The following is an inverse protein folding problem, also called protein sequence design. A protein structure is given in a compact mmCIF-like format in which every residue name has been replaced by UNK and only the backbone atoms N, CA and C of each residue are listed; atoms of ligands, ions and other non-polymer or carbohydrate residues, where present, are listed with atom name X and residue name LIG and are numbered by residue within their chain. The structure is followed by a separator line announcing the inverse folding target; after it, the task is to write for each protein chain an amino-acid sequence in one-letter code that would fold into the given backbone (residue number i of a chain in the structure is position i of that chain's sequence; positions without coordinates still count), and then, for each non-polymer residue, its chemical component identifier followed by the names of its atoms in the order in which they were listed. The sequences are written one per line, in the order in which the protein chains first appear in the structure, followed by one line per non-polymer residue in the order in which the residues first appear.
data_IF_586916364403
#
_entry.id   IF_586916364403
#
_cell.length_a   1.000
_cell.length_b   1.000
_cell.length_c   1.000
_cell.angle_alpha   90.00
_cell.angle_beta   90.00
_cell.angle_gamma   90.00
#
_symmetry.space_group_name_H-M   'P 1'
#
loop_
_entity.id
_entity.type
_entity.pdbx_description
1 polymer ?
#
# COMPACT_ATOMS: atom_id res chain seq x y z
N UNK A 1 4.85 -6.26 -52.74
CA UNK A 1 6.18 -7.04 -51.69
C UNK A 1 7.34 -6.85 -52.12
N UNK A 2 8.13 -6.15 -51.23
CA UNK A 2 9.63 -6.93 -50.71
C UNK A 2 9.52 -6.88 -49.06
N UNK A 3 10.15 -8.27 -48.61
CA UNK A 3 10.35 -8.52 -47.48
C UNK A 3 11.28 -7.55 -46.75
N UNK A 4 10.56 -7.49 -45.71
CA UNK A 4 11.43 -6.65 -44.15
C UNK A 4 12.47 -7.88 -43.56
N UNK A 5 13.87 -7.70 -43.69
CA UNK A 5 14.65 -8.33 -42.68
C UNK A 5 15.02 -7.93 -41.90
N UNK A 6 14.78 -8.99 -40.53
CA UNK A 6 15.10 -8.33 -39.18
C UNK A 6 16.62 -8.17 -38.74
N UNK A 7 16.83 -7.33 -37.77
CA UNK A 7 18.57 -7.04 -37.35
C UNK A 7 19.34 -7.98 -36.59
N UNK A 8 19.99 -8.94 -37.20
CA UNK A 8 20.60 -9.66 -36.45
C UNK A 8 21.50 -8.72 -35.06
N UNK A 9 21.56 -9.17 -33.80
CA UNK A 9 22.13 -8.62 -32.84
C UNK A 9 23.85 -9.49 -33.12
N UNK A 10 24.51 -8.98 -33.61
CA UNK A 10 26.40 -9.10 -34.01
C UNK A 10 26.88 -9.10 -32.46
N UNK A 11 27.09 -10.09 -31.62
CA UNK A 11 28.54 -9.67 -30.48
C UNK A 11 29.44 -10.52 -31.09
N UNK A 12 30.74 -9.44 -31.87
CA UNK A 12 31.89 -10.19 -31.86
C UNK A 12 32.66 -9.37 -31.10
N UNK A 13 32.85 -9.63 -29.69
CA UNK A 13 34.11 -9.17 -29.54
C UNK A 13 35.33 -10.09 -30.03
N UNK A 14 36.08 -9.24 -30.46
CA UNK A 14 37.29 -9.67 -31.22
C UNK A 14 38.67 -10.48 -30.30
N UNK A 15 39.21 -11.26 -29.86
CA UNK A 15 39.90 -11.45 -29.18
C UNK A 15 41.24 -11.48 -30.33
N UNK A 16 42.14 -9.77 -30.08
CA UNK A 16 43.42 -9.79 -30.39
C UNK A 16 44.59 -10.41 -29.63
N UNK A 17 45.14 -11.86 -30.76
CA UNK A 17 45.97 -12.09 -30.32
C UNK A 17 47.73 -11.63 -30.66
N UNK A 18 48.05 -10.79 -29.58
CA UNK A 18 49.20 -10.34 -29.76
C UNK A 18 50.19 -11.28 -29.17
N UNK A 19 51.23 -11.87 -30.68
CA UNK A 19 52.07 -12.83 -30.46
C UNK A 19 53.47 -11.68 -29.96
N UNK A 20 53.69 -12.35 -28.46
CA UNK A 20 54.73 -11.97 -27.71
C UNK A 20 56.04 -13.19 -28.04
N UNK A 21 57.28 -12.35 -28.45
CA UNK A 21 58.15 -13.26 -28.61
C UNK A 21 58.60 -13.93 -27.03
N UNK A 22 58.56 -14.93 -27.45
CA UNK A 22 59.07 -16.23 -25.81
C UNK A 22 60.67 -15.87 -25.81
N UNK A 23 61.01 -15.10 -24.57
CA UNK A 23 62.56 -14.89 -24.28
C UNK A 23 62.46 -16.84 -23.48
N UNK A 24 63.56 -17.20 -23.94
CA UNK A 24 63.44 -19.01 -22.92
C UNK A 24 64.10 -18.27 -22.14
N UNK A 25 63.74 -18.31 -20.59
CA UNK A 25 63.85 -18.25 -19.14
C UNK A 25 63.28 -20.05 -18.52
N UNK A 26 64.76 -20.44 -18.53
CA UNK A 26 64.49 -21.60 -17.94
C UNK A 26 63.60 -22.01 -16.83
N UNK A 27 62.25 -22.72 -17.05
CA UNK A 27 62.04 -23.39 -16.10
C UNK A 27 62.23 -24.21 -14.85
N UNK A 28 62.87 -23.99 -13.81
CA UNK A 28 63.17 -24.70 -13.09
C UNK A 28 62.95 -26.40 -12.65
N UNK A 29 61.84 -26.50 -12.35
CA UNK A 29 60.76 -27.26 -12.20
C UNK A 29 59.28 -27.40 -12.79
N UNK A 30 58.79 -28.67 -13.17
CA UNK A 30 57.58 -28.83 -13.17
C UNK A 30 56.31 -28.40 -11.92
N UNK A 31 56.80 -28.17 -11.04
CA UNK A 31 56.01 -27.74 -10.08
C UNK A 31 55.98 -26.04 -9.98
N UNK A 32 56.96 -25.33 -10.57
CA UNK A 32 56.58 -24.34 -10.94
C UNK A 32 55.97 -23.51 -12.16
N UNK A 33 55.64 -24.23 -13.07
CA UNK A 33 54.59 -24.13 -13.77
C UNK A 33 53.17 -24.63 -13.35
N UNK A 34 53.21 -25.45 -12.75
CA UNK A 34 51.76 -25.97 -12.14
C UNK A 34 51.41 -24.81 -11.18
N UNK A 35 52.21 -23.74 -10.53
CA UNK A 35 52.04 -22.77 -9.56
C UNK A 35 51.50 -21.43 -10.07
N UNK A 36 52.34 -21.78 -11.71
CA UNK A 36 51.77 -20.17 -12.55
C UNK A 36 50.41 -20.33 -13.06
N UNK A 37 49.96 -21.82 -13.09
CA UNK A 37 48.89 -22.12 -13.84
C UNK A 37 47.44 -21.51 -12.69
N UNK A 38 47.52 -21.82 -11.53
CA UNK A 38 46.50 -21.60 -10.34
C UNK A 38 46.59 -19.97 -9.89
N UNK A 39 47.02 -19.22 -10.98
CA UNK A 39 46.06 -18.17 -10.25
C UNK A 39 44.69 -18.44 -10.88
N UNK A 40 44.04 -18.40 -9.96
CA UNK A 40 42.29 -18.52 -9.60
C UNK A 40 41.48 -17.95 -10.38
N UNK A 41 41.03 -18.57 -11.69
CA UNK A 41 40.25 -18.27 -12.69
C UNK A 41 39.20 -17.77 -11.78
N UNK A 42 38.36 -16.44 -11.92
CA UNK A 42 37.32 -15.62 -11.19
C UNK A 42 36.39 -17.16 -10.51
N UNK A 43 36.31 -17.77 -9.65
CA UNK A 43 35.09 -18.63 -9.58
C UNK A 43 33.72 -17.94 -9.97
N UNK A 44 33.38 -18.45 -10.67
CA UNK A 44 32.25 -18.44 -11.38
C UNK A 44 31.06 -18.67 -10.22
N UNK A 45 30.54 -17.74 -9.57
CA UNK A 45 29.70 -17.88 -8.64
C UNK A 45 28.15 -19.08 -8.88
N UNK A 46 28.01 -18.90 -10.17
CA UNK A 46 26.86 -20.00 -10.31
C UNK A 46 26.86 -21.62 -10.67
N UNK A 47 28.50 -21.68 -11.07
CA UNK A 47 28.76 -23.17 -10.91
C UNK A 47 29.72 -23.29 -9.69
N UNK A 48 29.37 -22.95 -8.12
CA UNK A 48 29.55 -23.30 -6.75
C UNK A 48 28.54 -23.74 -6.28
N UNK A 49 27.86 -24.88 -5.32
CA UNK A 49 26.72 -25.29 -4.75
C UNK A 49 26.38 -24.48 -4.13
N UNK A 50 25.27 -24.35 -4.00
CA UNK A 50 24.14 -23.03 -3.71
C UNK A 50 24.31 -23.19 -2.23
N UNK A 51 23.52 -22.70 -1.36
CA UNK A 51 22.66 -22.82 0.16
C UNK A 51 21.98 -23.93 0.07
N UNK A 52 21.91 -24.63 1.58
CA UNK A 52 21.11 -25.78 2.08
C UNK A 52 19.68 -24.97 1.73
N UNK A 53 18.64 -26.09 1.37
CA UNK A 53 17.19 -25.47 1.77
C UNK A 53 16.75 -24.88 3.13
N UNK A 54 16.16 -24.08 3.37
CA UNK A 54 15.42 -23.25 4.72
C UNK A 54 14.35 -23.68 5.09
N UNK A 55 13.89 -23.71 5.70
CA UNK A 55 12.23 -23.61 6.75
C UNK A 55 11.37 -22.86 6.58
N UNK A 56 12.26 -21.46 6.82
CA UNK A 56 11.58 -19.90 6.11
C UNK A 56 12.60 -19.51 4.73
N UNK A 57 12.09 -19.13 4.00
CA UNK A 57 12.65 -17.87 2.90
C UNK A 57 13.20 -16.84 3.25
N UNK A 58 14.00 -16.51 2.45
CA UNK A 58 14.88 -15.10 3.06
C UNK A 58 14.36 -14.24 1.51
N UNK A 59 14.90 -12.97 1.41
CA UNK A 59 14.57 -12.34 0.75
C UNK A 59 15.94 -12.07 -0.31
N UNK A 60 16.43 -12.00 -1.75
CA UNK A 60 18.23 -11.71 -1.83
C UNK A 60 18.48 -10.59 -1.03
N UNK A 61 19.90 -10.68 -0.55
CA UNK A 61 20.62 -9.63 -0.07
C UNK A 61 20.65 -8.83 -0.50
N UNK A 62 20.30 -7.99 -2.01
CA UNK A 62 20.41 -6.76 -2.71
C UNK A 62 18.95 -6.16 -2.46
N UNK A 63 17.96 -7.31 -2.24
CA UNK A 63 16.38 -6.48 -2.57
C UNK A 63 15.65 -6.67 -0.97
N UNK A 64 16.06 -5.96 -0.28
CA UNK A 64 15.74 -5.68 1.02
C UNK A 64 14.74 -4.48 1.47
N UNK A 65 13.70 -4.35 0.67
CA UNK A 65 12.33 -3.29 0.92
C UNK A 65 12.31 -2.93 2.13
N UNK A 66 12.71 -1.97 2.79
CA UNK A 66 12.02 -1.32 4.18
C UNK A 66 10.72 -0.65 4.60
N UNK A 67 9.92 -0.64 5.88
CA UNK A 67 8.61 0.01 5.84
C UNK A 67 9.54 1.34 6.54
N UNK A 68 9.42 2.75 5.96
CA UNK A 68 9.51 3.62 6.57
C UNK A 68 8.69 3.70 7.94
N UNK A 69 9.23 4.07 8.68
CA UNK A 69 9.29 4.16 10.11
C UNK A 69 9.04 5.86 10.33
N UNK A 70 7.86 6.57 11.09
CA UNK A 70 8.01 7.65 11.07
C UNK A 70 9.06 8.07 12.75
N UNK A 71 8.27 7.47 13.76
CA UNK A 71 9.15 7.44 14.88
C UNK A 71 9.07 6.57 15.68
N UNK A 72 10.46 6.13 15.88
CA UNK A 72 9.68 5.24 17.22
C UNK A 72 9.27 5.67 18.50
N UNK A 73 7.97 5.13 18.40
CA UNK A 73 6.98 5.49 19.82
C UNK A 73 5.81 4.93 19.79
N UNK A 74 5.21 4.42 20.58
CA UNK A 74 3.88 4.06 21.15
C UNK A 74 2.99 4.34 20.23
N UNK A 75 2.57 5.77 19.78
CA UNK A 75 1.86 6.41 18.74
C UNK A 75 2.71 7.00 18.33
N UNK A 76 2.64 5.69 16.82
CA UNK A 76 3.58 6.30 15.54
C UNK A 76 2.72 5.07 14.21
N UNK A 77 3.34 4.72 13.47
CA UNK A 77 3.65 4.21 12.32
C UNK A 77 4.53 4.03 11.14
N UNK A 78 4.49 2.88 10.72
CA UNK A 78 5.33 2.56 9.90
C UNK A 78 4.50 2.77 8.13
N UNK A 79 5.32 3.18 6.96
CA UNK A 79 4.58 3.19 5.94
C UNK A 79 5.36 1.80 4.88
N UNK A 80 3.95 1.40 4.06
CA UNK A 80 4.57 0.61 2.99
C UNK A 80 5.51 0.91 2.28
N UNK A 81 6.99 0.74 1.20
CA UNK A 81 7.87 0.92 0.72
C UNK A 81 6.92 0.66 -0.89
N UNK A 82 5.85 1.75 -1.00
CA UNK A 82 5.25 1.80 -2.04
C UNK A 82 5.98 1.60 -3.61
N UNK A 83 7.56 2.12 -3.89
CA UNK A 83 8.13 2.49 -4.97
C UNK A 83 8.57 1.39 -5.32
N UNK A 84 8.93 0.28 -3.94
CA UNK A 84 10.04 -0.64 -3.88
C UNK A 84 8.93 -1.87 -4.42
N UNK A 85 7.75 -1.75 -3.85
CA UNK A 85 7.17 -3.26 -4.10
C UNK A 85 6.56 -3.24 -5.57
N UNK A 86 6.34 -4.58 -6.12
CA UNK A 86 5.73 -5.35 -7.44
C UNK A 86 4.10 -6.18 -7.13
N UNK A 87 3.34 -6.36 -7.70
CA UNK A 87 1.68 -7.01 -7.96
C UNK A 87 1.30 -5.99 -6.95
N UNK A 88 -0.13 -6.41 -6.67
CA UNK A 88 -0.98 -6.08 -6.19
C UNK A 88 -0.72 -6.30 -4.68
N UNK A 89 -0.45 -7.26 -4.31
CA UNK A 89 -0.51 -7.73 -2.74
C UNK A 89 1.21 -7.61 -2.03
N UNK A 90 0.48 -6.61 -1.20
CA UNK A 90 1.93 -6.25 0.10
C UNK A 90 2.01 -7.21 1.04
N UNK A 91 3.69 -7.69 1.00
CA UNK A 91 3.87 -8.52 2.10
C UNK A 91 3.76 -8.37 3.38
N UNK A 92 3.32 -9.62 4.02
CA UNK A 92 2.75 -9.20 5.45
C UNK A 92 3.98 -8.39 6.35
N UNK A 93 4.61 -8.37 5.83
CA UNK A 93 5.57 -7.49 7.06
C UNK A 93 6.19 -6.63 6.39
N UNK A 94 5.55 -5.89 5.60
CA UNK A 94 5.67 -4.31 4.79
C UNK A 94 4.52 -3.65 4.69
N UNK A 95 3.40 -4.37 5.45
CA UNK A 95 2.11 -3.77 5.12
C UNK A 95 2.28 -2.87 6.57
N UNK A 96 1.57 -1.64 5.85
CA UNK A 96 1.77 -0.62 6.95
C UNK A 96 1.19 -0.33 8.72
N UNK A 97 1.44 0.01 9.41
CA UNK A 97 1.66 0.24 10.91
C UNK A 97 0.38 1.57 11.03
N UNK A 98 0.02 1.71 11.92
CA UNK A 98 -0.46 3.18 12.72
C UNK A 98 -0.70 2.47 14.45
N UNK A 99 -0.26 2.93 15.15
CA UNK A 99 -0.41 2.58 16.25
C UNK A 99 -1.13 3.67 17.15
N UNK A 100 -1.88 3.63 18.23
CA UNK A 100 -2.33 5.15 19.47
C UNK A 100 -1.42 4.71 20.73
N UNK A 101 -1.15 3.17 21.36
CA UNK A 101 -0.70 3.07 22.20
C UNK A 101 0.20 1.16 21.89
N UNK A 102 1.13 1.40 21.00
CA UNK A 102 2.01 0.32 20.95
C UNK A 102 0.79 -0.95 20.73
N UNK A 103 1.74 -2.10 20.73
CA UNK A 103 1.69 -3.62 20.14
C UNK A 103 1.10 -4.16 21.47
N UNK A 104 -0.31 -4.16 21.81
CA UNK A 104 -0.66 -5.60 23.03
C UNK A 104 0.15 -7.09 22.74
N UNK A 105 0.52 -7.57 23.69
CA UNK A 105 0.76 -9.22 23.62
C UNK A 105 -0.54 -9.82 24.22
N UNK A 106 -1.32 -10.00 23.17
CA UNK A 106 -2.43 -11.02 23.33
C UNK A 106 -2.22 -12.39 22.74
N UNK A 107 -2.71 -13.66 23.94
CA UNK A 107 -2.35 -15.02 23.55
C UNK A 107 -4.11 -15.66 23.18
N UNK A 108 -3.62 -15.98 21.75
CA UNK A 108 -4.76 -17.03 21.10
C UNK A 108 -5.80 -17.80 22.20
N UNK A 109 -5.88 -18.39 23.12
CA UNK A 109 -6.20 -18.97 23.89
C UNK A 109 -6.97 -17.93 24.58
N UNK A 110 -6.75 -17.19 25.12
CA UNK A 110 -7.26 -15.98 26.23
C UNK A 110 -7.65 -14.98 25.34
N UNK A 111 -8.06 -14.50 24.31
CA UNK A 111 -8.61 -14.18 23.57
C UNK A 111 -10.58 -14.31 23.17
N UNK A 112 -11.28 -13.11 23.60
CA UNK A 112 -12.57 -13.19 23.44
C UNK A 112 -12.80 -12.16 22.89
N UNK A 113 -14.35 -12.15 21.86
CA UNK A 113 -15.05 -11.16 21.57
C UNK A 113 -16.67 -11.28 22.15
N UNK A 114 -16.88 -10.21 22.88
CA UNK A 114 -18.17 -10.14 23.07
C UNK A 114 -18.99 -9.49 21.83
N UNK A 115 -19.92 -9.85 21.75
CA UNK A 115 -20.86 -9.19 20.91
C UNK A 115 -22.23 -8.86 21.98
N UNK A 116 -23.10 -7.71 21.69
CA UNK A 116 -24.05 -7.90 22.58
C UNK A 116 -24.70 -6.33 22.49
N UNK A 117 -25.26 -5.60 22.92
CA UNK A 117 -26.60 -4.58 22.70
C UNK A 117 -27.72 -4.97 21.92
N UNK A 118 -28.14 -4.10 21.05
CA UNK A 118 -29.63 -4.63 20.22
C UNK A 118 -29.34 -6.06 19.79
N UNK A 119 -28.96 -6.83 20.26
CA UNK A 119 -29.27 -8.14 19.95
C UNK A 119 -30.25 -9.31 20.55
N UNK A 120 -30.80 -10.18 20.45
CA UNK A 120 -31.35 -11.27 21.01
C UNK A 120 -30.65 -12.09 22.18
N UNK A 121 -29.86 -12.75 21.94
CA UNK A 121 -28.97 -13.55 22.16
C UNK A 121 -27.12 -12.88 22.70
N UNK A 122 -27.00 -12.00 23.64
CA UNK A 122 -25.53 -11.51 23.80
C UNK A 122 -24.79 -12.97 23.95
N UNK A 123 -23.47 -12.97 23.18
CA UNK A 123 -22.86 -14.12 23.37
C UNK A 123 -21.30 -13.51 23.49
N UNK A 124 -20.40 -14.21 23.72
CA UNK A 124 -18.67 -14.30 23.70
C UNK A 124 -18.28 -15.94 22.81
N UNK A 125 -17.18 -15.32 22.07
CA UNK A 125 -16.97 -16.36 21.36
C UNK A 125 -15.72 -16.07 21.10
N UNK A 126 -14.77 -17.48 21.62
CA UNK A 126 -13.30 -17.66 21.51
C UNK A 126 -12.57 -17.73 20.02
N UNK A 127 -11.99 -17.44 19.78
CA UNK A 127 -10.90 -17.94 18.62
C UNK A 127 -11.22 -19.20 18.45
N UNK A 128 -11.06 -20.24 19.21
CA UNK A 128 -11.45 -21.72 18.58
C UNK A 128 -13.02 -21.86 18.23
N UNK A 129 -13.98 -21.34 18.31
CA UNK A 129 -15.58 -21.58 17.77
C UNK A 129 -15.56 -20.17 17.01
N UNK A 130 -14.67 -19.26 16.73
CA UNK A 130 -15.13 -18.15 15.50
C UNK A 130 -14.10 -19.03 14.23
N UNK A 131 -13.58 -19.86 14.45
CA UNK A 131 -12.80 -20.29 13.69
C UNK A 131 -13.12 -21.96 13.16
N UNK A 132 -14.93 -22.10 13.48
CA UNK A 132 -15.60 -23.30 13.18
C UNK A 132 -16.62 -22.38 12.23
N UNK A 133 -16.88 -20.99 12.20
CA UNK A 133 -18.01 -20.50 10.79
C UNK A 133 -17.14 -20.51 9.53
N UNK A 134 -18.27 -20.71 8.51
CA UNK A 134 -17.80 -20.82 7.22
C UNK A 134 -16.77 -18.96 7.28
N UNK A 135 -15.44 -19.93 6.49
CA UNK A 135 -14.34 -18.82 6.17
C UNK A 135 -14.39 -18.23 4.78
N UNK A 136 -14.49 -16.69 4.63
CA UNK A 136 -14.42 -16.02 3.60
C UNK A 136 -12.97 -15.52 3.51
N UNK A 137 -12.43 -15.55 1.95
CA UNK A 137 -10.91 -14.74 1.99
C UNK A 137 -11.19 -13.70 0.93
N UNK A 138 -10.94 -12.45 0.97
CA UNK A 138 -10.88 -11.48 -0.19
C UNK A 138 -10.01 -10.41 -0.17
N UNK A 139 -9.13 -10.28 -1.25
CA UNK A 139 -7.79 -9.27 -1.76
C UNK A 139 -8.88 -7.83 -1.38
N UNK A 140 -8.09 -7.03 -0.27
CA UNK A 140 -9.08 -5.44 -0.55
C UNK A 140 -7.65 -4.80 0.34
N UNK A 141 -7.38 -3.57 -0.66
CA UNK A 141 -7.00 -2.37 0.02
C UNK A 141 -7.07 -1.95 1.67
N UNK A 142 -6.09 -1.93 2.72
CA UNK A 142 -6.51 -0.84 3.61
C UNK A 142 -5.78 0.02 4.06
N UNK A 143 -6.63 1.67 3.93
CA UNK A 143 -5.88 2.78 3.79
C UNK A 143 -6.40 3.33 5.27
N UNK A 144 -5.31 4.28 6.05
CA UNK A 144 -5.24 5.07 7.23
C UNK A 144 -6.15 6.63 6.60
N UNK A 145 -7.23 6.53 7.02
CA UNK A 145 -7.55 8.14 6.57
C UNK A 145 -6.59 9.38 6.83
N UNK A 146 -5.64 9.51 7.66
CA UNK A 146 -4.53 10.33 7.75
C UNK A 146 -3.86 10.23 6.69
N UNK A 147 -3.69 8.87 5.46
CA UNK A 147 -2.90 8.67 4.89
C UNK A 147 -2.58 10.06 3.43
N UNK A 148 -1.37 10.52 3.15
CA UNK A 148 -1.56 12.11 2.14
C UNK A 148 -1.63 13.21 2.75
N UNK A 149 -2.07 12.84 4.61
CA UNK A 149 -2.34 14.67 5.27
C UNK A 149 -0.90 15.25 5.82
N UNK A 150 0.07 14.82 5.60
CA UNK A 150 1.46 15.36 5.74
C UNK A 150 1.79 16.75 4.50
N UNK A 151 1.05 16.78 4.05
CA UNK A 151 1.07 17.83 2.84
C UNK A 151 0.37 19.15 2.58
N UNK A 152 -1.02 18.38 3.25
CA UNK A 152 -2.34 19.19 3.19
C UNK A 152 -2.22 21.02 3.52
N UNK A 153 -1.57 21.03 4.52
CA UNK A 153 -1.91 22.39 5.62
C UNK A 153 -0.62 23.05 5.66
N UNK A 154 0.49 22.48 4.96
CA UNK A 154 1.88 22.84 5.32
C UNK A 154 1.76 24.37 4.36
N UNK A 155 2.51 25.62 4.91
CA UNK A 155 2.88 26.76 4.29
C UNK A 155 4.03 26.62 2.97
N UNK A 156 4.51 25.63 3.13
CA UNK A 156 5.58 25.19 2.30
C UNK A 156 6.09 23.92 2.30
N UNK A 157 5.19 23.37 0.98
CA UNK A 157 5.29 21.97 0.25
C UNK A 157 7.10 20.84 0.46
N UNK A 158 6.87 19.83 1.34
CA UNK A 158 8.24 19.74 0.85
C UNK A 158 8.30 19.07 -0.42
N UNK A 159 9.28 19.68 -1.34
CA UNK A 159 10.07 18.69 -2.85
C UNK A 159 10.62 17.72 -2.96
N UNK A 160 11.09 17.13 -1.64
CA UNK A 160 12.50 16.15 -1.43
C UNK A 160 11.60 14.81 -0.76
N UNK A 161 10.61 14.33 -1.46
CA UNK A 161 9.52 13.53 -0.16
C UNK A 161 9.16 12.32 -0.91
N UNK A 162 9.84 11.24 -0.54
CA UNK A 162 9.25 9.99 -1.05
C UNK A 162 7.68 9.62 -1.36
N UNK A 163 7.16 8.76 -2.38
CA UNK A 163 6.35 8.58 -2.89
C UNK A 163 5.46 7.81 -0.81
N UNK A 164 6.15 6.96 -0.59
CA UNK A 164 5.75 6.58 0.50
C UNK A 164 5.78 6.99 1.82
N UNK A 165 6.43 8.10 2.14
CA UNK A 165 6.17 9.14 3.03
C UNK A 165 5.01 10.27 3.26
N UNK A 166 4.78 10.25 1.90
CA UNK A 166 3.24 11.10 1.53
C UNK A 166 2.43 9.97 1.26
N UNK A 167 2.21 9.02 0.92
CA UNK A 167 1.06 7.94 0.77
C UNK A 167 1.09 6.46 1.23
N UNK A 168 2.84 6.16 1.86
CA UNK A 168 2.69 4.83 2.37
C UNK A 168 1.87 4.27 3.35
N UNK A 169 0.85 4.85 3.77
CA UNK A 169 -0.36 4.08 4.87
C UNK A 169 -1.60 3.96 4.42
N UNK A 170 -0.75 2.48 2.83
CA UNK A 170 -1.88 2.33 1.91
C UNK A 170 -1.41 0.74 1.77
N UNK A 171 -1.99 -0.45 1.98
CA UNK A 171 -1.46 -1.59 1.71
C UNK A 171 -3.00 -2.45 0.93
N UNK A 172 -2.55 -3.54 0.05
CA UNK A 172 -3.27 -4.35 -0.02
C UNK A 172 -3.05 -5.59 0.53
N UNK A 173 -3.74 -6.64 1.21
CA UNK A 173 -3.86 -8.15 2.00
C UNK A 173 -5.19 -8.61 1.37
N UNK A 174 -4.63 -9.88 0.85
CA UNK A 174 -5.61 -11.25 1.20
C UNK A 174 -6.25 -11.12 2.46
N UNK A 175 -7.30 -10.81 3.29
CA UNK A 175 -8.02 -10.63 4.51
C UNK A 175 -8.74 -12.09 4.63
N UNK A 176 -8.35 -13.18 5.47
CA UNK A 176 -9.40 -14.40 6.04
C UNK A 176 -9.88 -14.17 7.44
N UNK A 177 -10.79 -14.62 7.54
CA UNK A 177 -11.84 -14.91 8.49
C UNK A 177 -13.28 -15.30 8.27
N UNK A 178 -13.94 -14.24 9.15
CA UNK A 178 -15.50 -14.96 9.32
C UNK A 178 -16.48 -13.70 8.83
N UNK A 179 -17.59 -13.72 7.81
CA UNK A 179 -18.45 -12.49 7.94
C UNK A 179 -19.40 -11.83 9.09
N UNK A 180 -18.61 -11.02 9.38
CA UNK A 180 -19.26 -10.11 10.52
C UNK A 180 -20.97 -10.53 10.15
N UNK A 181 -21.63 -10.63 9.43
CA UNK A 181 -23.12 -10.99 8.96
C UNK A 181 -23.45 -12.52 9.62
N UNK A 182 -22.22 -13.38 9.35
CA UNK A 182 -22.43 -14.95 9.77
C UNK A 182 -22.45 -14.50 11.56
N UNK A 183 -22.07 -13.87 12.05
CA UNK A 183 -22.04 -13.67 13.82
C UNK A 183 -23.36 -12.81 14.34
N UNK A 184 -23.63 -12.05 13.45
CA UNK A 184 -24.85 -10.90 13.32
C UNK A 184 -25.96 -11.90 13.84
N UNK A 185 -25.90 -12.48 12.66
CA UNK A 185 -27.42 -13.35 12.40
C UNK A 185 -27.38 -14.61 13.65
N UNK A 186 -26.42 -14.95 13.85
CA UNK A 186 -25.99 -16.20 15.06
C UNK A 186 -26.58 -15.67 16.35
N UNK A 187 -26.21 -14.16 16.58
CA UNK A 187 -26.80 -13.78 18.02
C UNK A 187 -28.12 -12.81 17.56
N UNK A 188 -28.89 -12.69 16.65
CA UNK A 188 -30.22 -12.23 16.23
C UNK A 188 -30.21 -10.98 16.82
N UNK A 189 -30.33 -9.77 15.83
CA UNK A 189 -29.98 -8.47 15.39
C UNK A 189 -31.57 -7.83 15.96
N UNK A 190 -32.25 -7.36 16.50
CA UNK A 190 -32.97 -6.77 16.78
C UNK A 190 -33.68 -5.48 16.07
N UNK A 191 -34.88 -5.39 15.52
CA UNK A 191 -35.47 -4.42 15.10
C UNK A 191 -35.00 -2.94 15.61
N UNK A 192 -34.54 -2.12 14.21
CA UNK A 192 -33.78 -0.35 14.68
C UNK A 192 -32.69 -0.86 15.18
N UNK A 193 -32.12 -1.67 15.35
CA UNK A 193 -30.71 -1.41 15.29
C UNK A 193 -30.21 -1.12 13.83
N UNK A 194 -29.03 -0.03 14.05
CA UNK A 194 -28.68 0.79 12.47
C UNK A 194 -27.12 0.83 12.35
N UNK A 195 -26.55 0.65 13.50
CA UNK A 195 -25.30 0.47 13.84
C UNK A 195 -24.49 -0.59 14.62
N UNK A 196 -23.35 -0.47 14.50
CA UNK A 196 -22.17 -1.31 15.62
C UNK A 196 -21.24 -0.41 16.35
N UNK A 197 -20.72 -0.74 17.23
CA UNK A 197 -19.68 0.24 17.93
C UNK A 197 -18.75 -1.28 18.03
N UNK A 198 -17.38 -0.83 17.12
CA UNK A 198 -16.23 -1.60 17.79
C UNK A 198 -15.34 -1.18 18.60
N UNK A 199 -14.39 -2.29 19.28
CA UNK A 199 -13.59 -1.92 20.35
C UNK A 199 -12.82 -2.65 19.97
N UNK A 200 -11.16 -2.00 20.30
CA UNK A 200 -9.96 -3.05 20.04
C UNK A 200 -9.24 -3.29 21.73
N UNK A 201 -8.43 -4.10 22.08
CA UNK A 201 -8.12 -4.23 23.40
C UNK A 201 -7.07 -3.65 23.28
N UNK A 202 -6.20 -2.67 22.85
CA UNK A 202 -5.25 -2.11 23.15
C UNK A 202 -5.49 -0.97 24.09
N UNK A 203 -4.49 -0.78 25.11
CA UNK A 203 -4.50 0.44 25.93
C UNK A 203 -5.07 1.88 25.57
N UNK A 204 -5.60 2.29 24.22
CA UNK A 204 -5.75 3.66 23.60
C UNK A 204 -7.65 3.10 23.78
N UNK A 205 -7.81 2.09 23.58
CA UNK A 205 -9.22 1.74 23.50
C UNK A 205 -9.69 2.21 22.14
N UNK A 206 -9.43 2.02 20.90
CA UNK A 206 -9.53 2.58 20.17
C UNK A 206 -11.51 2.01 19.62
N UNK A 207 -12.12 2.81 19.73
CA UNK A 207 -13.71 2.30 19.40
C UNK A 207 -14.29 3.50 18.24
N UNK A 208 -15.05 2.80 17.32
CA UNK A 208 -15.31 3.09 16.02
C UNK A 208 -16.57 2.78 15.91
N UNK A 209 -17.89 3.49 15.54
CA UNK A 209 -19.28 3.08 14.80
C UNK A 209 -18.79 3.01 13.73
N UNK A 210 -19.87 1.94 13.22
CA UNK A 210 -19.86 1.41 11.90
C UNK A 210 -21.32 1.02 11.31
N UNK A 211 -22.01 1.89 10.17
CA UNK A 211 -23.38 1.52 9.68
C UNK A 211 -23.69 -0.11 10.13
N UNK A 212 -24.60 -0.45 10.11
CA UNK A 212 -25.44 -1.96 10.43
C UNK A 212 -24.71 -2.52 8.87
N UNK A 213 -25.66 -1.82 8.17
CA UNK A 213 -25.64 -2.21 6.82
C UNK A 213 -24.33 -2.53 5.87
N UNK A 214 -23.15 -1.72 6.43
CA UNK A 214 -21.75 -1.96 6.10
C UNK A 214 -21.29 -3.41 6.34
N UNK A 215 -21.53 -3.42 7.70
CA UNK A 215 -20.69 -4.85 8.68
C UNK A 215 -21.39 -5.94 7.55
N UNK A 216 -23.15 -6.22 8.22
CA UNK A 216 -23.85 -6.83 6.99
C UNK A 216 -23.37 -7.23 5.54
N UNK A 217 -22.90 -6.45 5.10
CA UNK A 217 -22.43 -6.28 3.73
C UNK A 217 -21.41 -7.05 3.18
N UNK A 218 -20.48 -6.60 3.99
CA UNK A 218 -19.01 -7.04 3.09
C UNK A 218 -17.74 -7.22 4.58
N UNK A 219 -17.89 -6.64 5.71
CA UNK A 219 -17.05 -6.67 7.02
C UNK A 219 -16.67 -8.34 7.15
N UNK A 220 -15.63 -8.47 7.76
CA UNK A 220 -14.57 -9.57 7.86
C UNK A 220 -14.12 -9.41 9.65
N UNK A 221 -14.44 -10.75 10.04
CA UNK A 221 -13.82 -10.83 11.55
C UNK A 221 -12.48 -11.32 11.05
N UNK A 222 -11.50 -10.68 11.04
CA UNK A 222 -10.07 -11.43 10.02
C UNK A 222 -9.38 -11.77 10.76
N UNK A 223 -8.67 -12.71 10.85
CA UNK A 223 -7.22 -13.86 11.79
C UNK A 223 -6.48 -14.25 10.77
N UNK A 224 -6.60 -14.07 9.46
CA UNK A 224 -5.74 -14.15 8.38
C UNK A 224 -5.27 -13.33 7.43
N UNK A 225 -4.16 -13.38 7.15
CA UNK A 225 -3.36 -12.41 6.21
C UNK A 225 -2.48 -13.11 5.52
N UNK A 226 -2.70 -12.51 4.01
CA UNK A 226 -1.57 -12.98 2.85
C UNK A 226 -1.32 -14.82 3.36
N UNK A 227 -2.46 -16.08 3.67
CA UNK A 227 -2.24 -17.05 4.01
C UNK A 227 -1.35 -17.63 4.74
N UNK A 228 -1.13 -16.58 6.17
CA UNK A 228 -0.58 -17.10 7.17
C UNK A 228 -1.94 -16.24 8.43
N UNK A 229 -1.57 -16.59 9.83
CA UNK A 229 -2.31 -15.51 10.70
C UNK A 229 -2.09 -14.20 10.92
N UNK A 230 -2.87 -13.36 11.05
CA UNK A 230 -2.71 -11.49 10.90
C UNK A 230 -1.61 -11.63 12.48
N UNK A 231 -0.67 -10.98 12.44
CA UNK A 231 0.20 -10.50 12.95
C UNK A 231 0.06 -9.46 13.83
N UNK A 232 0.88 -9.46 14.79
CA UNK A 232 0.39 -8.72 16.38
C UNK A 232 0.02 -7.04 15.73
N UNK A 233 1.29 -6.37 14.79
CA UNK A 233 1.04 -5.21 14.85
C UNK A 233 -0.45 -5.02 13.63
N UNK A 234 -0.93 -6.11 13.59
CA UNK A 234 -1.73 -5.72 12.31
C UNK A 234 -3.11 -6.34 13.15
N UNK A 235 -3.46 -6.53 14.36
CA UNK A 235 -4.03 -7.00 15.15
C UNK A 235 -4.69 -7.92 15.89
N UNK A 236 -3.35 -9.16 15.70
CA UNK A 236 -3.65 -10.77 16.36
C UNK A 236 -4.36 -10.61 17.46
N UNK A 237 -5.16 -11.34 17.81
CA UNK A 237 -5.37 -12.61 17.03
C UNK A 237 -6.92 -12.34 16.09
N UNK A 238 -7.46 -11.25 16.66
CA UNK A 238 -8.81 -10.73 15.47
C UNK A 238 -8.80 -9.35 15.24
N UNK A 239 -9.21 -8.94 14.14
CA UNK A 239 -9.41 -7.80 13.82
C UNK A 239 -11.02 -7.44 12.93
N UNK A 240 -11.86 -6.51 13.08
CA UNK A 240 -12.51 -5.72 12.28
C UNK A 240 -11.89 -5.53 11.28
N UNK A 241 -12.56 -6.02 9.84
CA UNK A 241 -11.96 -5.60 8.45
C UNK A 241 -12.91 -5.04 7.97
N UNK A 242 -13.15 -3.77 7.63
CA UNK A 242 -14.12 -2.83 6.94
C UNK A 242 -13.82 -2.74 5.43
N UNK A 243 -13.89 -3.16 4.41
CA UNK A 243 -13.10 -2.98 3.03
C UNK A 243 -13.84 -1.61 2.56
N UNK A 244 -13.10 -0.84 2.22
CA UNK A 244 -13.07 0.84 1.07
C UNK A 244 -13.48 1.73 2.43
N UNK A 245 -13.61 1.11 3.71
CA UNK A 245 -13.36 2.61 4.42
C UNK A 245 -12.38 2.71 5.24
N UNK A 246 -11.95 3.79 5.98
CA UNK A 246 -11.20 4.39 6.47
C UNK A 246 -10.98 3.50 7.59
N UNK A 247 -9.10 3.26 7.32
CA UNK A 247 -8.53 2.04 8.05
C UNK A 247 -8.89 2.18 9.64
N UNK A 248 -8.65 3.17 10.14
CA UNK A 248 -9.14 3.42 11.65
C UNK A 248 -10.68 2.74 12.12
N UNK A 249 -12.08 2.26 11.35
CA UNK A 249 -13.14 1.76 11.31
C UNK A 249 -12.70 0.08 11.70
N UNK A 250 -11.61 -0.22 10.75
CA UNK A 250 -11.06 -1.83 10.68
C UNK A 250 -10.07 -1.97 12.25
N UNK A 251 -10.66 -1.71 13.20
CA UNK A 251 -10.27 -2.00 14.71
C UNK A 251 -9.73 -2.93 15.03
N UNK A 252 -8.22 -3.09 15.27
CA UNK A 252 -6.99 -3.96 15.81
C UNK A 252 -7.61 -4.86 17.05
N UNK A 253 -6.95 -5.75 17.24
CA UNK A 253 -7.40 -6.55 18.43
C UNK A 253 -8.68 -6.57 19.06
N UNK A 254 -9.71 -6.75 18.15
CA UNK A 254 -10.96 -6.59 18.23
C UNK A 254 -11.28 -7.30 19.35
N UNK A 255 -11.89 -6.85 20.39
CA UNK A 255 -12.97 -7.58 22.01
C UNK A 255 -14.15 -7.61 22.00
N UNK A 256 -14.55 -6.21 21.31
CA UNK A 256 -16.14 -5.96 21.82
C UNK A 256 -16.94 -5.46 20.38
N UNK A 257 -18.74 -5.95 20.15
CA UNK A 257 -19.19 -5.32 19.43
C UNK A 257 -20.41 -5.13 20.24
N UNK A 258 -21.07 -4.01 19.87
CA UNK A 258 -21.92 -3.29 20.13
C UNK A 258 -23.14 -3.08 19.57
N UNK A 259 -24.43 -3.96 19.18
CA UNK A 259 -25.16 -3.60 18.50
C UNK A 259 -25.84 -2.21 18.90
N UNK A 260 -25.93 -1.01 18.53
CA UNK A 260 -27.25 0.18 18.25
C UNK A 260 -28.01 0.61 17.54
N UNK A 261 -28.81 1.72 18.33
CA UNK A 261 -29.77 1.96 16.86
C UNK A 261 -29.15 3.17 16.42
N UNK A 262 -28.24 4.12 17.30
CA UNK A 262 -27.42 5.26 16.80
C UNK A 262 -25.65 5.00 16.63
N UNK A 263 -25.10 5.83 16.10
CA UNK A 263 -23.54 6.28 16.48
C UNK A 263 -23.31 6.76 17.85
N UNK A 264 -22.15 5.87 18.65
CA UNK A 264 -21.86 6.33 19.86
C UNK A 264 -21.49 7.51 20.29
N UNK A 265 -20.61 8.18 19.39
CA UNK A 265 -20.02 9.50 19.48
C UNK A 265 -18.61 9.44 20.76
N UNK A 266 -18.03 8.01 20.29
CA UNK A 266 -16.68 7.88 21.02
C UNK A 266 -15.54 9.80 20.67
N UNK A 267 -14.66 9.22 21.70
CA UNK A 267 -13.61 9.88 21.67
C UNK A 267 -13.23 9.85 20.17
N UNK A 268 -13.16 8.92 19.17
CA UNK A 268 -12.20 8.68 18.43
C UNK A 268 -13.26 9.04 17.05
N UNK A 269 -15.02 9.74 17.44
CA UNK A 269 -15.30 9.79 16.74
C UNK A 269 -15.71 11.28 16.67
N UNK A 270 -15.28 12.02 17.65
CA UNK A 270 -15.62 13.74 18.64
C UNK A 270 -14.66 14.28 18.06
N UNK A 271 -13.48 14.26 18.82
CA UNK A 271 -12.12 15.08 19.29
C UNK A 271 -10.99 14.44 17.67
N UNK A 272 -10.97 13.16 16.87
CA UNK A 272 -10.68 12.65 16.09
C UNK A 272 -11.35 12.44 15.08
N UNK A 273 -10.45 11.94 13.85
CA UNK A 273 -11.19 11.71 12.65
C UNK A 273 -12.80 12.10 12.18
N UNK A 274 -12.85 13.53 12.59
CA UNK A 274 -13.74 14.53 12.02
C UNK A 274 -12.94 15.61 11.15
N UNK A 275 -13.86 15.71 10.06
CA UNK A 275 -13.48 16.65 8.97
C UNK A 275 -14.01 18.28 9.23
N UNK A 276 -13.21 18.96 9.48
CA UNK A 276 -13.76 20.65 9.74
C UNK A 276 -13.79 21.13 8.22
N UNK A 277 -15.35 21.59 7.75
CA UNK A 277 -15.63 21.75 6.99
C UNK A 277 -15.33 23.73 6.71
N UNK A 278 -15.16 24.17 5.30
CA UNK A 278 -14.63 25.76 4.78
C UNK A 278 -15.70 26.44 5.42
N UNK A 279 -17.44 25.68 5.38
CA UNK A 279 -18.14 26.54 6.12
C UNK A 279 -18.61 26.70 7.88
N UNK A 280 -17.57 26.66 8.79
CA UNK A 280 -17.63 26.19 10.05
C UNK A 280 -18.05 24.94 10.44
N UNK A 281 -18.92 23.72 9.48
CA UNK A 281 -19.31 22.81 10.12
C UNK A 281 -18.15 21.96 10.08
N UNK A 282 -18.67 20.56 11.48
CA UNK A 282 -18.17 19.15 11.16
C UNK A 282 -18.30 17.87 10.35
N UNK A 283 -17.71 17.26 9.67
CA UNK A 283 -18.49 16.04 8.80
C UNK A 283 -17.61 15.37 10.01
N UNK A 284 -18.75 14.08 10.47
CA UNK A 284 -18.46 13.57 11.40
C UNK A 284 -17.64 12.04 10.80
N UNK A 285 -18.61 11.39 10.03
CA UNK A 285 -18.33 10.24 9.29
C UNK A 285 -17.84 10.18 7.91
N UNK A 286 -16.81 10.35 7.86
CA UNK A 286 -16.50 10.67 6.32
C UNK A 286 -16.67 9.03 5.73
N UNK A 287 -16.23 8.02 6.36
CA UNK A 287 -16.01 6.66 6.28
C UNK A 287 -15.31 6.05 4.49
N UNK A 288 -16.16 6.59 3.45
CA UNK A 288 -16.10 5.48 2.79
C UNK A 288 -14.61 6.58 1.93
N UNK A 289 -13.63 5.62 1.53
CA UNK A 289 -12.01 5.89 0.82
C UNK A 289 -12.35 6.36 -0.73
N UNK A 290 -12.59 7.60 -0.89
CA UNK A 290 -12.65 8.06 -2.40
C UNK A 290 -11.53 7.36 -3.60
N UNK A 291 -11.72 7.53 -4.63
CA UNK A 291 -10.98 7.30 -5.53
C UNK A 291 -9.95 8.66 -5.71
N UNK A 292 -8.83 7.55 -5.67
CA UNK A 292 -7.06 7.94 -5.71
C UNK A 292 -6.03 7.21 -6.39
N UNK A 293 -5.42 7.77 -7.11
CA UNK A 293 -3.86 7.04 -7.31
C UNK A 293 -2.74 7.56 -6.95
N UNK A 294 -1.31 7.39 -7.20
CA UNK A 294 -0.53 8.03 -7.06
C UNK A 294 0.87 7.03 -8.00
N UNK A 295 1.87 7.80 -8.54
CA UNK A 295 2.78 7.58 -9.31
C UNK A 295 3.62 6.77 -8.56
N UNK A 296 3.98 5.59 -8.32
CA UNK A 296 5.62 5.60 -7.69
C UNK A 296 6.73 5.21 -8.47
N UNK A 297 6.57 5.30 -10.01
CA UNK A 297 7.76 5.50 -10.90
C UNK A 297 7.45 6.31 -11.93
N UNK A 298 8.50 7.60 -12.62
CA UNK A 298 9.52 7.64 -11.40
C UNK A 298 8.99 9.34 -10.57
N UNK A 299 9.76 9.00 -9.31
CA UNK A 299 9.59 9.67 -8.00
C UNK A 299 10.48 9.68 -7.22
N UNK A 300 10.44 10.82 -6.39
CA UNK A 300 11.93 11.28 -5.95
C UNK A 300 12.57 10.11 -4.89
N UNK A 301 13.45 9.84 -4.55
CA UNK A 301 15.08 10.51 -4.83
C UNK A 301 15.61 10.53 -6.54
N UNK A 302 14.35 9.57 -7.52
CA UNK A 302 14.49 8.81 -8.61
C UNK A 302 15.84 10.11 -9.97
N UNK A 303 16.50 9.82 -10.74
CA UNK A 303 17.36 10.55 -11.60
C UNK A 303 17.21 9.82 -12.83
N UNK A 304 16.51 10.57 -13.73
CA UNK A 304 16.07 10.07 -15.08
C UNK A 304 17.50 10.37 -15.69
N UNK A 305 18.16 8.99 -15.59
CA UNK A 305 19.87 9.44 -16.56
C UNK A 305 19.61 9.62 -17.76
N UNK A 306 18.73 9.70 -18.63
CA UNK A 306 18.65 9.68 -20.41
C UNK A 306 17.82 10.45 -20.82
N UNK A 307 17.48 10.97 -21.66
CA UNK A 307 16.13 11.17 -22.46
C UNK A 307 15.55 9.87 -23.45
N UNK A 308 14.26 9.96 -23.79
CA UNK A 308 13.80 8.78 -24.64
C UNK A 308 12.85 8.22 -23.50
N UNK A 309 12.40 6.82 -24.18
CA UNK A 309 10.93 6.25 -23.70
C UNK A 309 11.22 5.65 -21.93
N UNK A 310 10.25 5.97 -21.22
CA UNK A 310 10.32 6.00 -20.19
C UNK A 310 8.92 5.21 -19.81
N UNK A 311 9.06 4.33 -18.90
CA UNK A 311 7.47 3.78 -18.23
C UNK A 311 7.00 4.71 -16.91
N UNK A 312 5.76 5.14 -16.64
CA UNK A 312 5.17 6.03 -15.47
C UNK A 312 4.42 4.45 -15.06
N UNK A 313 4.85 4.35 -13.91
CA UNK A 313 3.78 3.37 -13.02
C UNK A 313 3.58 3.89 -11.87
N UNK A 314 2.48 3.10 -11.26
CA UNK A 314 1.70 4.18 -9.87
C UNK A 314 0.84 3.27 -9.36
N UNK A 315 -0.10 3.40 -8.32
CA UNK A 315 -1.31 2.53 -7.90
C UNK A 315 -2.53 3.38 -7.74
N UNK A 316 -3.71 2.51 -8.14
CA UNK A 316 -4.83 3.42 -7.54
C UNK A 316 -6.06 2.43 -7.09
N UNK A 317 -7.06 3.12 -6.39
CA UNK A 317 -7.39 2.47 -5.58
C UNK A 317 -9.50 3.40 -5.61
N UNK A 318 -10.08 2.80 -4.73
CA UNK A 318 -11.13 3.35 -4.42
C UNK A 318 -12.08 2.28 -3.25
N UNK A 319 -13.09 3.65 -2.43
CA UNK A 319 -13.85 1.98 -1.43
C UNK A 319 -15.04 2.08 -1.77
N UNK A 320 -15.23 2.71 -3.11
CA UNK A 320 -17.16 2.70 -3.88
C UNK A 320 -17.04 1.52 -4.18
N UNK A 321 -15.91 0.85 -4.82
CA UNK A 321 -15.74 -0.46 -5.77
C UNK A 321 -14.59 -0.80 -6.46
N UNK A 322 -14.42 -0.81 -7.91
CA UNK A 322 -13.16 -0.78 -8.98
C UNK A 322 -13.03 0.56 -9.11
N UNK A 323 -11.72 1.25 -9.57
CA UNK A 323 -11.03 1.50 -10.52
C UNK A 323 -11.17 0.92 -11.82
N UNK A 324 -11.89 2.06 -12.79
CA UNK A 324 -12.68 1.42 -14.04
C UNK A 324 -11.85 2.25 -15.17
N UNK A 325 -10.95 3.42 -14.71
CA UNK A 325 -9.98 4.51 -15.51
C UNK A 325 -8.62 4.88 -14.36
N UNK A 326 -7.44 4.60 -15.06
CA UNK A 326 -6.54 5.98 -14.82
C UNK A 326 -5.83 6.61 -15.95
N UNK A 327 -6.03 8.23 -15.87
CA UNK A 327 -5.73 8.53 -16.25
C UNK A 327 -4.01 9.37 -16.33
N UNK A 328 -3.04 9.66 -17.22
CA UNK A 328 -1.26 10.07 -16.97
C UNK A 328 -1.57 11.26 -17.64
N UNK A 329 -1.11 12.42 -17.26
CA UNK A 329 -0.30 13.43 -17.76
C UNK A 329 1.18 13.90 -17.86
N UNK A 330 1.42 14.41 -18.87
CA UNK A 330 2.73 14.72 -18.69
C UNK A 330 3.35 15.75 -18.77
N UNK A 331 1.96 16.85 -19.01
CA UNK A 331 2.31 18.48 -19.05
C UNK A 331 1.48 18.98 -18.27
N UNK A 332 1.86 18.80 -17.35
CA UNK A 332 1.34 19.49 -15.99
C UNK A 332 -0.28 19.63 -16.05
N UNK A 333 -1.04 18.15 -16.26
CA UNK A 333 -2.44 18.38 -16.35
C UNK A 333 -3.67 18.89 -17.24
N UNK A 334 -2.61 19.40 -18.44
CA UNK A 334 -3.23 20.24 -19.39
C UNK A 334 -3.78 19.11 -20.54
N UNK A 335 -3.05 17.65 -21.02
CA UNK A 335 -3.59 17.13 -20.92
C UNK A 335 -3.54 15.72 -20.89
N UNK A 336 -4.45 14.66 -20.66
CA UNK A 336 -4.52 13.58 -20.19
C UNK A 336 -4.66 12.20 -21.49
N UNK A 337 -4.63 11.24 -20.87
CA UNK A 337 -4.05 9.93 -21.87
C UNK A 337 -4.01 8.57 -20.72
N UNK A 338 -5.21 7.86 -21.86
CA UNK A 338 -5.06 6.61 -20.94
C UNK A 338 -3.96 5.85 -20.35
N UNK A 339 -3.85 5.46 -18.97
CA UNK A 339 -3.04 4.55 -18.49
C UNK A 339 -3.62 3.05 -18.68
N UNK A 340 -2.39 1.98 -19.02
CA UNK A 340 -2.96 0.80 -18.60
C UNK A 340 -3.26 0.04 -17.43
N UNK A 341 -3.93 -0.53 -17.03
CA UNK A 341 -4.66 -1.10 -15.72
C UNK A 341 -3.92 -2.81 -15.93
N UNK A 342 -3.11 -3.23 -14.70
CA UNK A 342 -2.41 -4.39 -14.64
C UNK A 342 -3.87 -5.15 -13.70
N UNK A 343 -4.14 -5.91 -14.33
CA UNK A 343 -5.30 -6.97 -13.91
C UNK A 343 -4.15 -7.90 -12.48
N UNK A 344 -5.14 -8.52 -11.81
CA UNK A 344 -6.42 -7.98 -11.13
C UNK A 344 -7.69 -7.36 -11.03
N UNK A 345 -8.16 -6.72 -11.63
CA UNK A 345 -9.04 -5.29 -10.88
C UNK A 345 -10.03 -5.53 -10.15
N UNK A 346 -9.80 -5.80 -9.08
CA UNK A 346 -10.72 -5.89 -7.67
C UNK A 346 -11.48 -5.05 -7.39
N UNK A 347 -12.58 -5.24 -6.65
CA UNK A 347 -13.29 -4.47 -5.81
C UNK A 347 -12.46 -4.31 -4.64
N UNK A 348 -12.08 -2.73 -4.40
CA UNK A 348 -11.82 -2.26 -2.96
C UNK A 348 -10.92 -2.87 -2.40
N UNK A 349 -9.64 -3.05 -4.10
CA UNK A 349 -8.47 -3.08 -4.10
C UNK A 349 -7.52 -2.15 -4.76
N UNK A 350 -5.97 -2.01 -4.62
CA UNK A 350 -4.92 -1.69 -5.50
C UNK A 350 -5.42 -2.30 -6.36
N UNK A 351 -5.11 -1.19 -7.77
CA UNK A 351 -4.57 -1.66 -9.22
C UNK A 351 -3.49 -0.95 -9.44
N UNK A 352 -2.18 -1.52 -10.13
CA UNK A 352 -1.42 -0.98 -10.40
C UNK A 352 -2.08 -0.32 -12.29
N UNK A 353 -0.81 0.55 -12.30
CA UNK A 353 -1.12 1.25 -14.13
C UNK A 353 0.18 1.33 -14.53
N UNK A 354 0.44 1.30 -15.54
CA UNK A 354 1.52 1.70 -16.83
C UNK A 354 1.13 2.95 -17.98
N UNK A 355 1.92 3.84 -18.23
CA UNK A 355 2.20 4.31 -19.33
C UNK A 355 3.15 4.93 -19.72
N UNK A 356 3.30 4.75 -21.13
CA UNK A 356 4.63 5.22 -21.87
C UNK A 356 4.70 6.62 -22.06
N UNK A 357 5.51 7.50 -21.57
CA UNK A 357 6.15 8.67 -22.30
C UNK A 357 7.59 8.77 -23.00
N UNK A 358 7.89 9.76 -24.00
CA UNK A 358 8.87 10.30 -24.52
C UNK A 358 9.04 11.43 -23.75
N UNK A 359 10.24 11.73 -22.99
CA UNK A 359 10.73 12.49 -22.29
C UNK A 359 11.81 13.56 -22.96
N UNK A 360 11.76 14.29 -23.48
CA UNK A 360 12.67 14.45 -24.51
C UNK A 360 13.80 16.04 -23.50
N UNK A 361 14.16 15.73 -22.26
CA UNK A 361 14.91 16.64 -21.84
C UNK A 361 14.36 18.30 -21.42
N UNK A 362 13.35 18.35 -20.93
CA UNK A 362 12.96 19.58 -20.73
C UNK A 362 11.97 19.44 -19.68
N UNK A 363 11.88 20.65 -18.34
CA UNK A 363 11.46 20.29 -17.30
C UNK A 363 9.41 19.75 -17.88
N UNK A 364 9.38 18.57 -17.04
CA UNK A 364 8.50 18.01 -17.34
C UNK A 364 7.27 17.92 -15.80
N UNK A 365 6.44 17.68 -15.79
CA UNK A 365 5.35 17.51 -14.91
C UNK A 365 4.23 16.75 -14.85
N UNK A 366 4.38 15.25 -14.56
CA UNK A 366 3.82 14.28 -14.06
C UNK A 366 2.76 14.07 -13.29
N UNK A 367 1.61 13.57 -13.86
CA UNK A 367 0.08 13.27 -12.61
C UNK A 367 -0.56 12.42 -13.18
N UNK A 368 -0.89 11.64 -12.06
CA UNK A 368 -2.14 10.66 -12.43
C UNK A 368 -3.79 10.93 -11.80
N UNK A 369 -4.49 10.79 -12.18
CA UNK A 369 -6.01 11.30 -11.77
C UNK A 369 -6.62 9.47 -12.27
N UNK A 370 -7.83 8.74 -11.41
CA UNK A 370 -8.49 7.67 -11.05
C UNK A 370 -9.92 7.81 -11.34
N UNK A 371 -10.38 7.64 -11.90
CA UNK A 371 -11.92 7.29 -12.10
C UNK A 371 -12.36 5.46 -11.79
N UNK A 372 -13.30 5.96 -10.30
CA UNK A 372 -14.05 4.65 -10.16
C UNK A 372 -15.45 4.55 -10.77
N UNK A 373 -16.12 3.35 -10.71
CA UNK A 373 -17.14 2.48 -11.35
C UNK A 373 -17.96 3.83 -11.21
N UNK A 374 -18.47 4.22 -10.11
CA UNK A 374 -19.54 4.99 -9.52
C UNK A 374 -19.34 6.62 -10.60
N UNK A 375 -17.91 6.75 -11.49
CA UNK A 375 -17.73 7.28 -12.43
C UNK A 375 -17.23 9.06 -11.52
N UNK A 376 -17.04 8.49 -9.67
CA UNK A 376 -16.36 9.19 -9.28
C UNK A 376 -14.82 9.67 -9.72
N UNK A 377 -14.09 10.84 -9.99
CA UNK A 377 -12.95 11.30 -10.64
C UNK A 377 -11.98 11.95 -9.49
N UNK A 378 -11.04 11.28 -9.15
CA UNK A 378 -9.83 12.14 -8.24
C UNK A 378 -10.09 13.33 -8.52
N UNK A 379 -9.73 13.95 -7.48
CA UNK A 379 -9.96 15.73 -7.93
C UNK A 379 -9.07 16.43 -7.78
N UNK A 380 -8.72 17.56 -8.13
CA UNK A 380 -7.79 18.24 -8.44
C UNK A 380 -7.50 18.67 -6.72
N UNK A 381 -6.41 19.65 -6.25
CA UNK A 381 -6.11 19.98 -5.00
C UNK A 381 -7.15 21.10 -4.47
N UNK A 382 -7.02 21.94 -5.67
CA UNK A 382 -8.49 23.24 -5.71
C UNK A 382 -9.96 22.74 -5.24
N UNK A 383 -10.03 21.85 -5.95
CA UNK A 383 -11.46 21.06 -5.85
C UNK A 383 -11.36 20.28 -4.61
N UNK A 384 -10.31 19.80 -3.40
CA UNK A 384 -11.01 18.70 -2.62
C UNK A 384 -10.75 20.76 -1.87
N UNK A 385 -10.05 21.41 -2.09
CA UNK A 385 -10.32 22.45 -0.90
C UNK A 385 -11.33 23.36 -0.90
N UNK A 386 -12.00 23.58 -2.21
CA UNK A 386 -13.40 23.85 -2.27
C UNK A 386 -14.44 23.34 -1.53
N UNK A 387 -14.51 21.71 -1.81
CA UNK A 387 -15.19 20.70 -1.20
C UNK A 387 -15.19 20.45 0.15
N UNK A 388 -13.69 20.40 0.92
CA UNK A 388 -13.58 20.04 2.54
C UNK A 388 -12.93 21.23 3.36
N UNK A 389 -12.22 22.18 2.68
CA UNK A 389 -11.72 23.19 2.97
C UNK A 389 -10.61 23.13 3.47
N UNK A 390 -9.26 23.63 3.63
CA UNK A 390 -8.34 23.22 4.04
C UNK A 390 -7.61 23.35 5.47
N UNK A 391 -8.44 22.81 6.65
CA UNK A 391 -8.20 22.47 7.39
C UNK A 391 -8.52 20.78 7.91
N UNK A 392 -8.83 20.24 7.41
CA UNK A 392 -8.44 18.75 7.32
C UNK A 392 -7.35 17.88 7.22
N UNK A 393 -7.12 17.05 7.80
CA UNK A 393 -5.76 16.23 7.48
C UNK A 393 -6.35 14.88 7.21
N UNK A 394 -7.36 14.68 7.04
CA UNK A 394 -7.99 13.30 6.56
C UNK A 394 -8.39 13.24 5.29
N UNK A 395 -8.51 11.94 4.39
CA UNK A 395 -8.89 11.99 3.13
C UNK A 395 -8.60 12.50 2.09
N UNK A 396 -7.35 12.40 2.17
CA UNK A 396 -6.45 13.49 1.22
C UNK A 396 -6.28 12.59 0.06
N UNK A 397 -7.62 12.31 -1.26
CA UNK A 397 -7.18 12.35 -2.09
C UNK A 397 -7.24 12.67 -3.88
N UNK A 398 -6.50 14.13 -3.48
CA UNK A 398 -6.59 14.74 -4.50
C UNK A 398 -5.38 14.25 -5.27
N UNK A 399 -4.62 14.65 -6.77
CA UNK A 399 -3.78 14.28 -7.25
C UNK A 399 -2.21 15.05 -6.87
N UNK A 400 -1.37 13.93 -7.23
CA UNK A 400 -0.18 14.37 -6.87
C UNK A 400 0.63 14.23 -8.34
N UNK A 401 1.63 15.11 -8.11
CA UNK A 401 2.60 15.76 -9.23
C UNK A 401 4.16 15.78 -9.23
N UNK A 402 4.74 14.71 -9.71
CA UNK A 402 6.32 14.87 -9.85
C UNK A 402 6.54 16.02 -10.79
N UNK A 403 7.64 16.52 -10.43
CA UNK A 403 8.44 17.62 -11.46
C UNK A 403 9.81 16.87 -11.86
N UNK A 404 9.73 16.95 -13.00
CA UNK A 404 11.04 15.69 -14.00
C UNK A 404 11.92 17.29 -14.42
N UNK A 405 12.80 17.26 -13.49
CA UNK A 405 13.61 18.53 -14.42
C UNK A 405 14.78 18.18 -15.23
N UNK A 406 15.23 19.41 -16.38
CA UNK A 406 16.07 19.03 -17.63
C UNK A 406 17.03 18.48 -17.18
N UNK A 407 17.80 17.87 -15.87
CA UNK A 407 18.88 17.41 -15.33
C UNK A 407 18.28 15.99 -15.38
N UNK A 408 16.87 15.59 -15.33
CA UNK A 408 16.42 14.31 -14.94
C UNK A 408 16.21 14.39 -13.21
N UNK A 409 16.46 14.84 -12.55
CA UNK A 409 15.98 15.21 -11.13
C UNK A 409 14.44 14.82 -10.91
N UNK A 410 14.51 14.32 -10.22
CA UNK A 410 12.40 14.32 -9.55
C UNK A 410 12.16 14.63 -8.08
N UNK A 411 11.47 15.92 -8.57
CA UNK A 411 10.98 16.25 -7.27
C UNK A 411 9.33 16.55 -7.10
N UNK A 412 8.62 16.23 -5.51
CA UNK A 412 7.47 16.72 -5.63
C UNK A 412 7.09 17.46 -5.42
N UNK A 413 5.58 18.18 -5.93
CA UNK A 413 5.05 18.98 -6.33
C UNK A 413 3.32 19.23 -6.17
N UNK A 414 2.38 19.69 -5.67
CA UNK A 414 1.17 20.06 -6.01
C UNK A 414 0.68 20.49 -7.23
N UNK A 415 1.54 20.63 -8.27
CA UNK A 415 1.95 21.33 -9.52
C UNK A 415 1.43 22.64 -9.15
N UNK A 416 2.51 23.16 -9.71
CA UNK A 416 1.64 24.49 -10.10
C UNK A 416 1.33 24.17 -11.44
N UNK A 417 0.08 23.84 -11.61
CA UNK A 417 -0.75 23.52 -12.71
C UNK A 417 -1.16 24.79 -13.22
N UNK A 418 -0.25 25.20 -13.83
CA UNK A 418 -0.46 26.87 -14.71
C UNK A 418 -1.58 26.67 -15.64
#
# INVERSE_FOLDING_TARGET
MPSAESPKLSRRTGITTTSGVIAAGLVKTQADAIQLIAQEAPTDPTKVPGRLVSEIGSRAPSEQPKSLIRAPALSSSSRTPLADLMGTITPADLHFERHHAGIPDIRFEDHELLVHGMVERPMVFRMSELMRYPQVSRIRFLECSGNGGGVYNRERMPTEVTVQALDGLLSTSEWTGVAVSTILREVGVRPGASWVLAEGGDSAVMSRSVPLDKVMKDSILAYGQNGERIRPEQGYPLRLFNPGYEGNTSVKWLRRIEVTDQPTHTRDETSKYTDPLGDGTVRQFSLVMDAKSVITFPSYPYVLPDKGWWEIRGLAWCGRGRVTRVEVSTDGGRNWSDAALEGPILEKSTVRFRHLFDWNGRDTVILSRATDETGYVQPTVEQLWEARGTRTSYHQNHQRAWKIARTGEVTFGLGDLV
#
